data_IF_107548973204
#
_entry.id   IF_107548973204
#
_cell.length_a   1.000
_cell.length_b   1.000
_cell.length_c   1.000
_cell.angle_alpha   90.00
_cell.angle_beta   90.00
_cell.angle_gamma   90.00
#
_symmetry.space_group_name_H-M   'P 1'
#
loop_
_entity.id
_entity.type
_entity.pdbx_description
1 polymer ?
#
# COMPACT_ATOMS: atom_id res chain seq x y z
N UNK A 1 24.44 -4.19 -12.59
CA UNK A 1 23.54 -3.18 -12.13
C UNK A 1 22.59 -3.70 -11.79
N UNK A 2 22.39 -3.66 -9.90
CA UNK A 2 20.98 -4.27 -9.66
C UNK A 2 20.31 -3.01 -9.49
N UNK A 3 19.33 -2.84 -10.49
CA UNK A 3 18.49 -1.72 -10.31
C UNK A 3 17.44 -2.27 -8.94
N UNK A 4 18.11 -2.12 -7.69
CA UNK A 4 16.96 -2.15 -6.33
C UNK A 4 15.85 -1.10 -6.87
N UNK A 5 14.49 -1.32 -7.77
CA UNK A 5 13.33 -0.39 -7.05
C UNK A 5 13.09 -0.81 -5.76
N UNK A 6 13.07 0.25 -5.32
CA UNK A 6 12.37 0.92 -4.02
C UNK A 6 11.54 0.06 -3.58
N UNK A 7 11.38 -0.84 -3.51
CA UNK A 7 10.23 -1.95 -2.77
C UNK A 7 9.67 -1.48 -1.46
N UNK A 8 8.89 -1.23 -1.07
CA UNK A 8 7.95 -1.07 -0.48
C UNK A 8 8.54 -2.27 0.47
N UNK A 9 8.91 -1.85 1.97
CA UNK A 9 8.89 -3.28 2.87
C UNK A 9 7.75 -4.04 2.58
N UNK A 10 7.90 -5.32 3.13
CA UNK A 10 6.92 -6.37 3.31
C UNK A 10 5.90 -6.44 4.47
N UNK A 11 6.55 -5.95 5.76
CA UNK A 11 5.65 -5.11 6.85
C UNK A 11 4.90 -3.40 6.45
N UNK A 12 5.52 -3.15 5.72
CA UNK A 12 4.43 -1.50 5.43
C UNK A 12 3.58 -1.63 4.54
N UNK A 13 4.17 -3.33 3.04
CA UNK A 13 2.75 -3.36 2.67
C UNK A 13 1.62 -4.12 3.34
N UNK A 14 1.91 -4.92 4.58
CA UNK A 14 0.80 -5.27 5.29
C UNK A 14 0.11 -4.59 6.13
N UNK A 15 0.99 -3.41 6.91
CA UNK A 15 0.09 -2.88 7.37
C UNK A 15 -1.02 -1.81 6.77
N UNK A 16 -0.39 -1.20 5.60
CA UNK A 16 -1.10 -0.12 4.50
C UNK A 16 -2.38 -1.59 4.14
N UNK A 17 -2.24 -2.78 4.36
CA UNK A 17 -3.38 -3.31 3.50
C UNK A 17 -4.11 -3.57 4.81
N UNK A 18 -3.32 -3.92 5.98
CA UNK A 18 -4.24 -3.92 6.67
C UNK A 18 -5.18 -3.01 7.03
N UNK A 19 -4.68 -1.45 7.35
CA UNK A 19 -5.78 -0.45 7.35
C UNK A 19 -6.80 -0.34 6.62
N UNK A 20 -6.15 -0.56 5.46
CA UNK A 20 -7.40 -0.72 4.28
C UNK A 20 -8.20 -1.49 4.40
N UNK A 21 -8.17 -2.77 4.88
CA UNK A 21 -9.18 -3.68 5.15
C UNK A 21 -10.36 -3.34 6.56
N UNK A 22 -9.54 -2.65 7.17
CA UNK A 22 -10.46 -2.35 8.46
C UNK A 22 -11.68 -1.23 8.03
N UNK A 23 -11.87 -0.80 6.91
CA UNK A 23 -12.80 -0.26 6.10
C UNK A 23 -13.38 1.15 6.90
N UNK A 24 -12.11 1.62 7.56
CA UNK A 24 -12.61 3.43 7.94
C UNK A 24 -12.08 4.54 7.30
N UNK A 25 -11.82 4.22 6.58
CA UNK A 25 -11.58 5.28 5.14
C UNK A 25 -11.65 4.83 4.01
N UNK A 26 -11.02 5.92 3.02
CA UNK A 26 -11.29 5.44 1.56
C UNK A 26 -10.09 4.80 1.32
N UNK A 27 -9.73 4.41 0.19
CA UNK A 27 -8.33 3.72 -0.74
C UNK A 27 -7.44 5.50 -0.90
N UNK A 28 -8.11 5.81 -1.11
CA UNK A 28 -7.28 7.40 -1.59
C UNK A 28 -6.62 8.50 -0.74
N UNK A 29 -7.65 8.07 0.66
CA UNK A 29 -7.08 8.77 1.35
C UNK A 29 -6.40 7.71 2.49
N UNK A 30 -6.05 6.81 2.77
CA UNK A 30 -4.96 5.81 3.23
C UNK A 30 -3.92 5.50 2.18
N UNK A 31 -4.10 6.05 1.11
CA UNK A 31 -3.22 5.93 0.20
C UNK A 31 -1.89 7.57 -0.07
N UNK A 32 -2.64 8.42 0.31
CA UNK A 32 -2.09 9.67 0.58
C UNK A 32 -1.55 9.96 1.94
N UNK A 33 -1.81 9.69 2.53
CA UNK A 33 -1.44 9.49 4.26
C UNK A 33 -0.05 8.59 4.37
N UNK A 34 -0.39 7.67 3.58
CA UNK A 34 0.88 6.52 3.48
C UNK A 34 1.99 7.50 2.89
N UNK A 35 1.63 8.20 2.13
CA UNK A 35 2.63 8.64 0.49
C UNK A 35 2.62 8.28 -0.46
N UNK A 36 2.21 7.01 -0.78
CA UNK A 36 1.05 6.13 -1.77
C UNK A 36 0.52 6.28 -3.01
N UNK A 37 0.64 5.93 -4.03
CA UNK A 37 -0.32 5.97 -4.82
C UNK A 37 -1.53 4.94 -4.71
N UNK A 38 -2.50 5.42 -4.92
CA UNK A 38 -4.22 4.36 -4.72
C UNK A 38 -3.83 3.19 -5.50
N UNK A 39 -3.60 3.28 -7.23
CA UNK A 39 -3.18 2.05 -8.15
C UNK A 39 -1.91 1.06 -6.85
N UNK A 40 -1.51 2.15 -6.24
CA UNK A 40 -0.57 0.09 -5.43
C UNK A 40 -1.01 0.10 -4.78
N UNK A 41 -1.67 0.61 -3.84
CA UNK A 41 -2.67 0.17 -2.59
C UNK A 41 -3.93 -1.15 -3.69
N UNK A 42 -4.04 -0.63 -4.32
CA UNK A 42 -5.62 -1.62 -5.27
C UNK A 42 -4.60 -2.78 -6.04
N UNK A 43 -3.37 -2.55 -6.57
CA UNK A 43 -2.58 -3.63 -6.77
C UNK A 43 -2.07 -4.79 -5.34
N UNK A 44 -1.87 -4.43 -4.59
CA UNK A 44 -1.76 -4.61 -3.38
C UNK A 44 -2.88 -5.34 -2.43
N UNK A 45 -3.91 -5.09 -2.57
CA UNK A 45 -5.08 -5.87 -2.32
C UNK A 45 -5.88 -6.94 -3.26
N UNK A 46 -5.47 -6.55 -3.94
CA UNK A 46 -5.81 -7.75 -5.02
C UNK A 46 -4.91 -9.36 -4.66
N UNK A 47 -3.31 -8.77 -4.01
CA UNK A 47 -2.08 -9.67 -4.55
C UNK A 47 -2.37 -10.84 -2.57
N UNK A 48 -2.38 -9.65 -2.00
CA UNK A 48 -2.90 -10.15 -0.42
C UNK A 48 -4.07 -10.46 0.17
#
# INVERSE_FOLDING_TARGET
MSTVHKRYPDEFRRDVVAVARQGGQTRAKIASSFGISESCLGRWLRIA
#
